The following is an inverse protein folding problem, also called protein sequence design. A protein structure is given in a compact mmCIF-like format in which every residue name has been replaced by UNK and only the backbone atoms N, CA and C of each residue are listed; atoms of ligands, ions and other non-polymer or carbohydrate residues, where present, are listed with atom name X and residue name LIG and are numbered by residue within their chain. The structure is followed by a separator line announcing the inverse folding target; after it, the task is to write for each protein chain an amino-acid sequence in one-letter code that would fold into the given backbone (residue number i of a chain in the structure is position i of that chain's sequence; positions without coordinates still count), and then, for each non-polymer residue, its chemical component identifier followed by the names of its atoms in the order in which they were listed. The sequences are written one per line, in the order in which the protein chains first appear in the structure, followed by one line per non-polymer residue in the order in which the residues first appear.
data_IF_434368155949
#
_entry.id   IF_434368155949
#
_cell.length_a   1.000
_cell.length_b   1.000
_cell.length_c   1.000
_cell.angle_alpha   90.00
_cell.angle_beta   90.00
_cell.angle_gamma   90.00
#
_symmetry.space_group_name_H-M   'P 1'
#
loop_
_entity.id
_entity.type
_entity.pdbx_description
1 polymer ?
#
# COMPACT_ATOMS: atom_id res chain seq x y z
N UNK A 1 -4.10 -34.70 20.42
CA UNK A 1 -3.66 -33.68 20.16
C UNK A 1 -3.01 -33.23 18.28
N UNK A 2 -3.50 -32.04 18.44
CA UNK A 2 -3.99 -31.19 17.12
C UNK A 2 -2.94 -30.42 16.51
N UNK A 3 -2.18 -31.19 15.30
CA UNK A 3 -1.13 -30.45 15.28
C UNK A 3 -1.25 -29.14 14.92
N UNK A 4 -0.82 -28.59 15.50
CA UNK A 4 -0.79 -26.91 14.68
C UNK A 4 0.02 -26.68 13.20
N UNK A 5 -1.08 -26.64 12.28
CA UNK A 5 -0.70 -26.25 10.88
C UNK A 5 0.49 -25.13 10.82
N UNK A 6 1.98 -25.41 10.34
CA UNK A 6 2.58 -24.66 10.12
C UNK A 6 2.09 -23.25 9.45
N UNK A 7 2.65 -22.34 9.95
CA UNK A 7 2.12 -20.90 9.92
C UNK A 7 2.53 -20.78 8.44
N UNK A 8 1.74 -20.60 6.77
CA UNK A 8 2.13 -20.19 6.04
C UNK A 8 3.14 -19.77 5.77
N UNK A 9 4.50 -20.66 4.91
CA UNK A 9 5.56 -20.06 4.54
C UNK A 9 4.89 -18.60 3.64
N UNK A 10 5.43 -17.54 4.61
CA UNK A 10 5.44 -15.82 3.80
C UNK A 10 6.78 -16.36 2.94
N UNK A 11 6.02 -15.25 1.59
CA UNK A 11 6.99 -14.92 0.29
C UNK A 11 7.26 -13.36 1.11
N UNK A 12 8.91 -13.34 0.75
CA UNK A 12 9.90 -12.71 0.57
C UNK A 12 9.67 -11.58 -0.49
N UNK A 13 9.92 -10.54 -1.13
CA UNK A 13 9.78 -9.89 -2.23
C UNK A 13 10.72 -8.27 -2.29
N UNK A 14 11.64 -7.82 -2.10
CA UNK A 14 12.57 -6.71 -2.53
C UNK A 14 12.00 -6.23 -3.59
N UNK A 15 11.41 -5.07 -3.72
CA UNK A 15 11.34 -4.06 -4.93
C UNK A 15 11.65 -2.72 -4.96
N UNK A 16 12.74 -1.82 -5.51
CA UNK A 16 12.85 -0.61 -5.43
C UNK A 16 13.24 -0.26 -4.33
N UNK A 17 14.01 -0.54 -3.27
CA UNK A 17 14.30 -0.36 -1.95
C UNK A 17 12.84 -0.33 -1.18
N UNK A 18 11.52 -1.04 -1.19
CA UNK A 18 10.98 -1.77 -0.49
C UNK A 18 11.10 -3.34 -0.46
N UNK A 19 11.39 -3.71 1.17
CA UNK A 19 11.27 -5.41 1.40
C UNK A 19 9.84 -5.50 1.84
N UNK A 20 8.88 -6.71 1.23
CA UNK A 20 7.55 -6.49 1.94
C UNK A 20 7.63 -8.10 1.99
N UNK A 21 6.95 -8.97 3.17
CA UNK A 21 6.45 -10.25 3.48
C UNK A 21 5.04 -10.52 3.02
N UNK A 22 4.74 -10.73 2.14
CA UNK A 22 3.74 -11.53 1.68
C UNK A 22 2.90 -12.42 1.82
N UNK A 23 1.40 -12.59 2.19
CA UNK A 23 0.86 -14.32 1.86
C UNK A 23 1.43 -14.93 0.95
N UNK A 24 1.47 -16.42 1.12
CA UNK A 24 2.12 -17.23 -0.04
C UNK A 24 1.12 -16.81 -1.78
N UNK A 25 -0.22 -17.04 -0.85
CA UNK A 25 -1.32 -16.86 -2.19
C UNK A 25 -1.51 -15.67 -2.84
N UNK A 26 -0.73 -14.94 -2.50
CA UNK A 26 -0.60 -13.73 -3.46
C UNK A 26 0.14 -13.75 -4.63
N UNK A 27 -0.28 -13.41 -5.58
CA UNK A 27 0.16 -13.99 -6.92
C UNK A 27 0.57 -12.64 -7.54
N UNK A 28 2.09 -12.32 -8.22
CA UNK A 28 2.46 -10.94 -8.65
C UNK A 28 1.92 -10.84 -10.28
N UNK A 29 0.44 -9.64 -10.59
CA UNK A 29 -0.01 -10.05 -11.60
C UNK A 29 0.81 -8.63 -12.75
N UNK A 30 1.41 -7.57 -11.78
CA UNK A 30 2.46 -6.58 -12.59
C UNK A 30 3.66 -6.48 -11.85
N UNK A 31 4.26 -6.67 -12.76
CA UNK A 31 6.00 -5.72 -12.20
C UNK A 31 6.34 -5.25 -13.46
N UNK A 32 6.49 -3.65 -13.02
CA UNK A 32 7.06 -2.38 -13.56
C UNK A 32 7.94 -2.09 -12.81
N UNK A 33 8.76 -1.04 -13.69
CA UNK A 33 9.80 -0.25 -12.89
C UNK A 33 9.13 0.92 -11.53
N UNK A 34 7.69 1.30 -12.01
CA UNK A 34 6.95 2.04 -10.69
C UNK A 34 5.56 1.39 -10.23
N UNK A 35 5.27 0.62 -11.01
CA UNK A 35 4.30 -0.24 -10.58
C UNK A 35 4.44 -1.44 -9.86
N UNK A 36 3.89 -1.96 -9.01
CA UNK A 36 3.68 -3.39 -8.56
C UNK A 36 2.64 -3.98 -8.06
N UNK A 37 1.98 -4.64 -8.62
CA UNK A 37 0.28 -5.01 -7.98
C UNK A 37 0.41 -6.74 -7.92
N UNK A 38 -0.44 -7.31 -6.88
CA UNK A 38 -0.79 -8.52 -6.24
C UNK A 38 -1.91 -9.04 -6.83
N UNK A 39 -2.36 -10.00 -7.08
CA UNK A 39 -4.01 -10.60 -6.94
C UNK A 39 -4.02 -11.80 -5.80
N UNK A 40 -4.77 -11.96 -5.48
CA UNK A 40 -5.31 -13.05 -4.80
C UNK A 40 -6.87 -13.92 -5.23
N UNK A 41 -7.02 -14.88 -5.51
CA UNK A 41 -7.86 -15.43 -6.52
C UNK A 41 -8.65 -14.48 -7.84
N UNK A 42 -7.80 -13.97 -8.02
CA UNK A 42 -8.25 -12.82 -9.33
C UNK A 42 -8.81 -11.17 -8.84
N UNK A 43 -8.27 -11.12 -7.56
CA UNK A 43 -8.98 -9.94 -7.12
C UNK A 43 -7.65 -8.88 -6.23
N UNK A 44 -7.60 -8.29 -6.48
CA UNK A 44 -6.73 -6.78 -6.28
C UNK A 44 -5.93 -6.99 -4.61
N UNK A 45 -5.13 -7.49 -4.34
CA UNK A 45 -4.43 -8.04 -2.96
C UNK A 45 -3.61 -7.11 -2.71
N UNK A 46 -2.39 -6.35 -3.51
CA UNK A 46 -1.43 -5.17 -3.05
C UNK A 46 -1.40 -4.53 -4.31
N UNK A 47 -1.36 -3.27 -3.87
CA UNK A 47 -1.05 -2.18 -5.16
C UNK A 47 -0.01 -1.08 -4.87
N UNK A 48 1.30 -1.00 -5.08
CA UNK A 48 2.46 -0.15 -5.07
C UNK A 48 2.91 0.45 -5.87
N UNK A 49 3.01 2.06 -6.20
CA UNK A 49 3.12 2.39 -7.04
C UNK A 49 4.24 3.64 -6.59
N UNK A 50 4.89 4.06 -7.14
CA UNK A 50 6.10 5.09 -7.12
C UNK A 50 6.29 6.16 -8.23
N UNK A 51 6.37 7.68 -7.78
CA UNK A 51 7.00 8.58 -8.25
C UNK A 51 7.79 9.48 -7.46
N UNK A 52 8.71 10.07 -8.49
CA UNK A 52 9.43 11.74 -8.10
C UNK A 52 8.45 12.33 -7.80
N UNK A 53 9.14 13.83 -7.08
CA UNK A 53 8.30 14.57 -6.57
C UNK A 53 9.19 15.69 -7.39
N UNK A 54 8.58 16.78 -8.02
CA UNK A 54 9.07 17.65 -8.92
C UNK A 54 9.11 19.04 -8.22
N UNK A 55 8.12 19.20 -7.28
CA UNK A 55 7.60 20.63 -6.05
C UNK A 55 7.58 20.30 -5.03
N UNK A 56 6.40 20.73 -4.26
CA UNK A 56 6.25 20.70 -2.99
C UNK A 56 5.36 19.41 -2.69
N UNK A 57 5.82 18.39 -1.90
CA UNK A 57 4.72 17.47 -1.77
C UNK A 57 3.38 17.93 -1.03
N UNK A 58 2.20 17.33 -1.10
CA UNK A 58 1.21 17.47 0.06
C UNK A 58 0.24 15.48 -0.50
N UNK A 59 0.35 15.34 0.74
CA UNK A 59 -0.48 14.13 0.81
C UNK A 59 -2.21 14.54 0.44
N UNK A 60 -2.41 15.71 1.03
CA UNK A 60 -4.10 15.90 0.94
C UNK A 60 -4.23 16.10 -1.23
N UNK A 61 -3.08 16.51 -1.66
CA UNK A 61 -3.30 16.86 -3.35
C UNK A 61 -3.51 15.54 -3.83
N UNK A 62 -2.67 14.22 -3.37
CA UNK A 62 -2.17 13.09 -3.80
C UNK A 62 -3.62 12.19 -3.68
N UNK A 63 -4.15 12.56 -2.42
CA UNK A 63 -5.41 11.59 -1.86
C UNK A 63 -6.81 12.24 -2.60
N UNK A 64 -6.51 13.49 -3.08
CA UNK A 64 -8.00 14.02 -3.71
C UNK A 64 -8.07 13.81 -4.95
N UNK A 65 -6.59 13.57 -5.90
CA UNK A 65 -6.74 13.16 -6.89
C UNK A 65 -6.86 11.01 -7.10
N UNK A 66 -6.64 10.28 -5.81
CA UNK A 66 -7.18 9.30 -5.57
C UNK A 66 -8.63 9.16 -5.68
N UNK A 67 -8.73 10.13 -4.77
CA UNK A 67 -10.63 9.75 -4.74
C UNK A 67 -11.27 9.92 -6.09
N UNK A 68 -10.75 11.14 -7.06
CA UNK A 68 -11.06 11.09 -8.27
C UNK A 68 -11.18 9.88 -9.20
N UNK A 69 -10.31 8.80 -9.10
CA UNK A 69 -10.06 7.81 -9.94
C UNK A 69 -11.03 6.72 -9.19
N UNK A 70 -11.60 6.84 -7.84
CA UNK A 70 -12.05 6.20 -7.40
C UNK A 70 -13.77 5.74 -8.39
N UNK A 71 -13.82 4.45 -8.70
CA UNK A 71 -15.11 3.73 -8.75
C UNK A 71 -16.43 4.44 -8.26
N UNK A 72 -17.46 4.75 -8.31
CA UNK A 72 -18.28 5.30 -8.29
C UNK A 72 -19.05 4.30 -6.89
N UNK A 73 -19.18 5.03 -5.94
CA UNK A 73 -19.55 4.33 -4.37
C UNK A 73 -18.34 3.60 -3.35
N UNK A 74 -17.61 4.00 -3.61
CA UNK A 74 -15.84 4.10 -3.31
C UNK A 74 -15.94 5.19 -2.20
N UNK A 75 -15.52 5.08 -0.93
CA UNK A 75 -15.64 6.26 -0.10
C UNK A 75 -14.04 6.33 0.11
N UNK A 76 -13.43 7.30 0.74
CA UNK A 76 -12.19 7.50 1.14
C UNK A 76 -12.53 8.77 2.53
N UNK A 77 -11.34 7.79 3.38
CA UNK A 77 -11.55 8.15 4.83
C UNK A 77 -10.26 8.67 5.22
N UNK A 78 -9.75 9.57 6.40
CA UNK A 78 -8.49 8.91 7.40
C UNK A 78 -8.01 7.77 7.73
N UNK A 79 -7.69 6.98 8.00
CA UNK A 79 -7.04 6.09 8.79
C UNK A 79 -5.61 6.71 9.44
N UNK A 80 -6.00 5.98 11.00
CA UNK A 80 -4.57 6.28 11.79
C UNK A 80 -3.81 5.24 11.92
N UNK A 81 -2.37 5.30 11.70
CA UNK A 81 -1.56 4.27 11.48
C UNK A 81 -1.52 3.95 13.22
N UNK A 82 -1.54 2.55 13.21
CA UNK A 82 -1.36 1.68 13.85
C UNK A 82 0.69 1.79 14.22
N UNK A 83 0.98 1.32 15.79
CA UNK A 83 1.86 1.75 16.11
C UNK A 83 3.17 1.14 15.85
N UNK A 84 2.78 -0.20 15.49
CA UNK A 84 3.63 -0.71 14.94
C UNK A 84 4.01 -0.44 13.39
N UNK A 85 3.33 0.64 12.70
CA UNK A 85 3.45 0.90 11.40
C UNK A 85 4.22 2.65 11.31
N UNK A 86 3.81 3.09 12.90
CA UNK A 86 4.88 4.40 12.71
C UNK A 86 6.33 4.78 13.17
N UNK A 87 6.74 3.33 13.91
CA UNK A 87 8.11 2.89 14.14
C UNK A 87 8.90 3.46 13.27
N UNK A 88 8.59 2.26 12.59
CA UNK A 88 9.61 1.83 10.98
C UNK A 88 9.21 2.93 9.94
N UNK A 89 8.48 3.72 10.05
CA UNK A 89 8.08 5.18 8.90
C UNK A 89 8.46 6.38 9.68
N UNK A 90 9.05 6.58 10.67
CA UNK A 90 9.44 7.78 11.50
C UNK A 90 10.01 8.82 10.32
N UNK A 91 10.79 8.20 9.84
CA UNK A 91 11.92 9.23 9.55
C UNK A 91 10.94 9.28 7.71
N UNK A 92 9.93 9.29 7.73
CA UNK A 92 8.67 9.58 6.24
C UNK A 92 7.38 10.32 6.80
N UNK A 93 7.64 11.05 5.75
CA UNK A 93 6.23 11.85 5.94
C UNK A 93 4.79 10.33 5.46
N UNK A 94 3.58 10.09 6.36
CA UNK A 94 3.18 8.97 6.02
C UNK A 94 1.88 9.65 6.32
N UNK A 95 0.59 9.38 5.35
CA UNK A 95 -0.69 9.92 5.85
C UNK A 95 -1.51 8.21 5.54
N UNK A 96 -2.11 7.98 6.11
CA UNK A 96 -3.00 6.70 6.15
C UNK A 96 -4.25 6.89 5.94
N UNK A 97 -4.72 6.16 5.16
CA UNK A 97 -6.45 5.92 4.20
C UNK A 97 -7.34 5.03 4.57
N UNK A 98 -8.07 4.48 4.40
CA UNK A 98 -9.00 3.84 4.17
C UNK A 98 -9.83 3.72 3.15
N UNK A 99 -10.42 2.97 2.43
CA UNK A 99 -11.29 2.82 0.84
C UNK A 99 -12.25 1.71 1.83
N UNK A 100 -13.39 2.24 1.49
CA UNK A 100 -14.88 1.59 1.36
C UNK A 100 -15.83 1.19 0.22
N UNK A 101 -16.46 0.13 0.34
CA UNK A 101 -17.00 -0.28 -0.85
C UNK A 101 -17.74 -1.38 -0.58
N UNK A 102 -19.27 -0.81 -0.15
CA UNK A 102 -20.29 -2.05 0.29
C UNK A 102 -19.65 -2.82 1.23
N UNK A 103 -18.82 -4.32 1.14
CA UNK A 103 -18.27 -5.26 2.28
C UNK A 103 -17.07 -5.21 1.62
N UNK A 104 -16.21 -4.59 1.33
CA UNK A 104 -14.57 -4.44 1.34
C UNK A 104 -14.11 -3.35 1.48
N UNK A 105 -12.84 -3.72 2.92
CA UNK A 105 -12.30 -2.49 3.09
C UNK A 105 -11.23 -2.70 2.78
N UNK A 106 -9.93 -1.50 2.15
CA UNK A 106 -8.65 -1.89 2.21
C UNK A 106 -7.94 -0.51 2.61
N UNK A 107 -6.49 -0.57 3.13
CA UNK A 107 -6.27 0.24 3.69
C UNK A 107 -4.82 1.09 2.39
N UNK A 108 -4.51 1.97 2.55
CA UNK A 108 -3.51 2.27 2.09
C UNK A 108 -2.51 3.47 2.78
N UNK A 109 -1.23 3.48 2.91
CA UNK A 109 -1.08 4.56 2.80
C UNK A 109 -0.02 5.71 1.72
N UNK A 110 0.27 6.37 1.94
CA UNK A 110 1.03 7.57 1.03
C UNK A 110 2.24 7.89 1.67
N UNK A 111 3.14 7.54 1.31
CA UNK A 111 4.62 7.40 1.66
C UNK A 111 5.39 8.80 1.27
N UNK A 112 5.85 9.42 1.54
CA UNK A 112 7.21 10.63 0.76
C UNK A 112 8.26 10.65 1.79
N UNK A 113 9.22 10.35 0.67
CA UNK A 113 10.43 10.37 1.74
C UNK A 113 11.22 11.30 0.97
N UNK A 114 11.57 12.37 2.36
CA UNK A 114 12.14 13.37 2.01
C UNK A 114 13.45 13.74 1.32
N UNK A 115 14.20 12.19 1.17
CA UNK A 115 15.79 12.59 1.23
C UNK A 115 15.86 12.11 -0.35
N UNK A 116 14.87 11.32 -0.70
CA UNK A 116 15.11 10.92 -2.56
C UNK A 116 14.21 11.31 -3.12
N UNK A 117 12.81 12.22 -2.54
CA UNK A 117 11.60 12.96 -3.78
C UNK A 117 11.01 12.27 -3.60
N UNK A 118 10.93 11.05 -3.15
CA UNK A 118 10.21 10.36 -4.05
C UNK A 118 8.26 9.99 -2.78
N UNK A 119 7.53 9.81 -3.43
CA UNK A 119 5.98 9.27 -3.61
C UNK A 119 5.89 7.93 -3.47
N UNK A 120 5.30 7.38 -1.99
CA UNK A 120 4.88 5.94 -2.70
C UNK A 120 3.81 5.95 -1.99
N UNK A 121 2.52 5.35 -3.13
CA UNK A 121 1.50 4.47 -2.66
C UNK A 121 1.51 3.52 -2.54
N UNK A 122 0.28 2.72 -1.65
CA UNK A 122 1.01 1.80 -1.31
C UNK A 122 -1.12 1.53 -0.55
N UNK A 123 -1.29 0.42 -1.09
CA UNK A 123 -2.96 -0.45 -0.72
C UNK A 123 -3.06 -1.50 -0.91
N UNK A 124 -3.73 -2.09 0.24
CA UNK A 124 -4.22 -3.47 0.76
C UNK A 124 -5.44 -3.56 1.16
#
# INVERSE_FOLDING_TARGET
MIQGSPAPYRQDIGWNGLFLQLPPSWQPAVIYPAYLYFEQDGQPALEVKWQKIHGRFSAAKILAQLEKSLAPGVEQEHWDLPEDLKSPLASYTVTGFQLQQENRHSHGLVIFCPACNRVTLLQW
#
